data_IF_438517797867
#
_entry.id   IF_438517797867
#
_cell.length_a   1.000
_cell.length_b   1.000
_cell.length_c   1.000
_cell.angle_alpha   90.00
_cell.angle_beta   90.00
_cell.angle_gamma   90.00
#
_symmetry.space_group_name_H-M   'P 1'
#
loop_
_entity.id
_entity.type
_entity.pdbx_description
1 polymer ?
#
# COMPACT_ATOMS: atom_id res chain seq x y z
N UNK A 1 -23.86 14.42 11.09
CA UNK A 1 -22.98 13.47 10.90
C UNK A 1 -23.38 13.03 9.15
N UNK A 2 -22.42 13.76 8.58
CA UNK A 2 -22.81 13.40 6.93
C UNK A 2 -22.05 12.09 6.81
N UNK A 3 -23.08 11.11 6.72
CA UNK A 3 -22.60 9.98 5.75
C UNK A 3 -22.27 9.89 4.50
N UNK A 4 -21.49 10.24 3.87
CA UNK A 4 -21.35 10.72 2.65
C UNK A 4 -21.32 9.09 1.98
N UNK A 5 -22.51 8.56 1.58
CA UNK A 5 -22.71 7.51 0.56
C UNK A 5 -22.51 8.00 -0.66
N UNK A 6 -21.31 6.70 -0.99
CA UNK A 6 -20.67 6.72 -2.10
C UNK A 6 -21.54 6.14 -3.09
N UNK A 7 -22.25 6.50 -3.71
CA UNK A 7 -23.31 6.56 -4.53
C UNK A 7 -22.64 5.33 -5.81
N UNK A 8 -22.69 4.24 -5.86
CA UNK A 8 -21.98 3.41 -6.90
C UNK A 8 -22.99 4.05 -8.30
N UNK A 9 -22.13 4.86 -9.21
CA UNK A 9 -22.32 5.01 -10.93
C UNK A 9 -22.16 3.83 -11.38
N UNK A 10 -23.27 3.72 -11.61
CA UNK A 10 -23.33 2.51 -12.54
C UNK A 10 -22.36 3.01 -14.15
N UNK A 11 -21.32 2.30 -14.45
CA UNK A 11 -20.19 2.39 -15.69
C UNK A 11 -21.18 2.57 -16.52
N UNK A 12 -21.02 3.78 -17.52
CA UNK A 12 -21.56 3.84 -18.84
C UNK A 12 -20.79 2.76 -19.59
N UNK A 13 -22.11 2.16 -20.42
CA UNK A 13 -21.74 0.86 -21.67
C UNK A 13 -20.51 1.31 -22.15
N UNK A 14 -19.20 0.42 -22.59
CA UNK A 14 -18.35 0.32 -23.53
C UNK A 14 -16.92 1.16 -22.88
N UNK A 15 -16.86 1.09 -21.62
CA UNK A 15 -15.73 1.43 -20.55
C UNK A 15 -15.19 0.34 -19.43
N UNK A 16 -13.59 0.18 -19.36
CA UNK A 16 -13.51 -0.89 -18.56
C UNK A 16 -12.82 -0.28 -17.73
N UNK A 17 -12.57 -0.26 -15.94
CA UNK A 17 -11.94 0.20 -15.29
C UNK A 17 -10.61 -0.96 -15.61
N UNK A 18 -9.64 -0.38 -15.67
CA UNK A 18 -8.21 -0.95 -15.70
C UNK A 18 -6.97 -0.55 -14.77
N UNK A 19 -5.97 -1.52 -14.15
CA UNK A 19 -5.40 -1.34 -13.38
C UNK A 19 -3.44 -0.36 -14.94
N UNK A 20 -3.36 0.58 -14.20
CA UNK A 20 -2.05 1.17 -14.63
C UNK A 20 -0.94 1.51 -13.57
N UNK A 21 0.28 1.37 -14.63
CA UNK A 21 1.29 1.31 -13.48
C UNK A 21 2.52 3.07 -14.15
N UNK A 22 1.48 3.84 -14.54
CA UNK A 22 2.37 4.82 -14.87
C UNK A 22 2.31 5.89 -13.50
N UNK A 23 1.06 6.16 -12.75
CA UNK A 23 1.77 6.81 -11.32
C UNK A 23 2.42 6.26 -10.43
N UNK A 24 2.98 5.27 -10.68
CA UNK A 24 3.91 4.39 -9.89
C UNK A 24 5.24 4.26 -10.52
N UNK A 25 5.06 4.77 -12.10
CA UNK A 25 6.43 4.90 -12.65
C UNK A 25 6.65 6.37 -12.49
N UNK A 26 6.11 7.38 -12.68
CA UNK A 26 6.38 8.46 -12.41
C UNK A 26 6.99 8.96 -11.12
N UNK A 27 6.01 8.09 -9.85
CA UNK A 27 6.44 8.57 -8.52
C UNK A 27 8.19 8.00 -8.57
N UNK A 28 8.16 6.44 -8.43
CA UNK A 28 9.74 6.25 -8.57
C UNK A 28 10.71 7.47 -9.36
N UNK A 29 10.43 7.66 -10.80
CA UNK A 29 11.32 8.72 -11.18
C UNK A 29 11.59 9.78 -10.32
N UNK A 30 10.12 10.28 -9.86
CA UNK A 30 10.53 11.60 -9.08
C UNK A 30 11.34 11.68 -7.94
N UNK A 31 11.25 10.23 -7.59
CA UNK A 31 12.04 10.06 -6.32
C UNK A 31 13.49 9.48 -6.41
N UNK A 32 13.40 9.48 -7.59
CA UNK A 32 15.02 8.74 -7.82
C UNK A 32 15.32 7.74 -7.57
N UNK A 33 13.96 6.52 -7.52
CA UNK A 33 14.53 5.10 -6.94
C UNK A 33 14.59 4.90 -8.07
N UNK A 34 15.80 3.34 -8.04
CA UNK A 34 15.39 2.03 -8.95
C UNK A 34 14.14 0.96 -8.63
N UNK A 35 14.25 0.42 -9.60
CA UNK A 35 12.91 -0.95 -9.16
C UNK A 35 13.96 -1.56 -8.16
N UNK A 36 15.03 -2.04 -7.83
CA UNK A 36 15.84 -2.82 -7.02
C UNK A 36 15.53 -2.08 -5.81
N UNK A 37 15.77 -0.66 -5.48
CA UNK A 37 15.45 0.05 -4.54
C UNK A 37 14.47 0.07 -3.98
N UNK A 38 13.03 0.22 -5.01
CA UNK A 38 11.87 0.26 -4.30
C UNK A 38 11.66 -1.19 -3.96
N UNK A 39 12.16 -2.44 -4.37
CA UNK A 39 11.69 -3.41 -4.02
C UNK A 39 12.11 -3.75 -3.03
N UNK A 40 13.17 -3.72 -2.41
CA UNK A 40 14.14 -3.69 -0.97
C UNK A 40 13.15 -3.04 0.17
N UNK A 41 12.85 -1.42 -0.15
CA UNK A 41 11.99 -0.94 0.36
C UNK A 41 10.50 -1.42 0.91
N UNK A 42 10.24 -1.99 -0.03
CA UNK A 42 8.93 -2.78 -0.51
C UNK A 42 9.00 -4.37 0.25
N UNK A 43 10.16 -4.92 0.67
CA UNK A 43 10.03 -6.31 0.98
C UNK A 43 9.50 -7.00 -0.22
N UNK A 44 9.91 -6.59 -1.47
CA UNK A 44 8.61 -7.47 -2.68
C UNK A 44 10.00 -7.94 -3.39
N UNK A 45 9.82 -8.46 -4.91
CA UNK A 45 10.86 -9.22 -6.02
C UNK A 45 11.07 -7.86 -6.48
N UNK A 46 12.35 -7.73 -7.15
CA UNK A 46 12.24 -6.65 -8.28
C UNK A 46 11.19 -6.66 -9.81
N UNK A 47 10.96 -8.21 -10.30
CA UNK A 47 10.00 -8.29 -10.93
C UNK A 47 8.68 -7.95 -10.51
N UNK A 48 8.27 -8.24 -9.40
CA UNK A 48 6.60 -7.68 -9.12
C UNK A 48 6.83 -6.28 -9.33
N UNK A 49 7.82 -5.24 -8.61
CA UNK A 49 7.87 -4.28 -8.92
C UNK A 49 7.88 -3.67 -10.51
N UNK A 50 8.18 -3.97 -11.53
CA UNK A 50 8.60 -4.33 -12.56
C UNK A 50 7.25 -4.46 -13.42
N UNK A 51 6.97 -5.35 -13.11
CA UNK A 51 4.97 -5.87 -13.46
C UNK A 51 4.36 -4.62 -12.93
N UNK A 52 4.38 -4.01 -11.75
CA UNK A 52 3.11 -2.87 -11.13
C UNK A 52 3.51 -1.55 -12.36
N UNK A 53 5.15 -1.10 -12.08
CA UNK A 53 5.31 0.50 -13.42
C UNK A 53 4.66 0.01 -14.56
N UNK A 54 4.53 -1.31 -15.50
CA UNK A 54 4.22 -1.48 -16.65
C UNK A 54 2.52 -1.75 -16.95
N UNK A 55 2.06 -1.45 -15.67
CA UNK A 55 0.40 -2.18 -16.09
C UNK A 55 0.24 -3.25 -16.21
N UNK A 56 0.83 -4.62 -15.60
CA UNK A 56 0.60 -5.88 -15.60
C UNK A 56 -0.25 -6.66 -14.83
N UNK A 57 -1.37 -7.38 -14.76
CA UNK A 57 -2.14 -7.76 -14.17
C UNK A 57 -1.61 -7.91 -12.67
N UNK A 58 -2.08 -7.43 -11.71
CA UNK A 58 -1.09 -7.40 -10.18
C UNK A 58 -2.60 -7.76 -8.84
N UNK A 59 -1.53 -8.75 -7.78
CA UNK A 59 -2.31 -9.13 -7.12
C UNK A 59 -2.56 -7.73 -6.14
N UNK A 60 -3.84 -7.53 -5.67
CA UNK A 60 -4.55 -6.20 -5.17
C UNK A 60 -3.76 -6.16 -3.33
N UNK A 61 -3.32 -7.33 -2.52
CA UNK A 61 -2.47 -7.21 -1.85
C UNK A 61 -1.33 -6.63 -2.13
N UNK A 62 -0.16 -6.41 -3.18
CA UNK A 62 0.65 -6.07 -3.66
C UNK A 62 0.60 -4.94 -3.70
N UNK A 63 -0.61 -4.37 -4.24
CA UNK A 63 -1.41 -2.85 -5.10
C UNK A 63 -1.50 -2.13 -3.72
N UNK A 64 -2.17 -2.66 -2.62
CA UNK A 64 -2.47 -1.92 -1.50
C UNK A 64 -1.11 -1.69 -0.58
N UNK A 65 -0.29 -2.76 -0.52
CA UNK A 65 1.37 -2.40 0.22
C UNK A 65 2.08 -1.34 -0.74
N UNK A 66 1.83 -0.75 -1.55
CA UNK A 66 2.81 0.00 -2.54
C UNK A 66 2.01 1.53 -1.93
N UNK A 67 1.02 0.98 -2.21
CA UNK A 67 -0.02 1.77 -2.14
C UNK A 67 -0.03 2.63 -0.52
N UNK A 68 -0.01 2.42 0.50
CA UNK A 68 0.21 1.88 1.67
C UNK A 68 1.73 2.98 2.53
N UNK A 69 2.60 1.86 1.75
CA UNK A 69 4.17 2.42 2.06
C UNK A 69 3.89 3.46 1.92
N UNK A 70 3.51 3.98 0.69
CA UNK A 70 4.20 5.75 0.19
C UNK A 70 2.94 6.59 0.13
N UNK A 71 1.66 6.12 0.89
CA UNK A 71 0.81 7.07 0.85
C UNK A 71 -0.07 7.39 -0.22
N UNK A 72 0.28 6.72 -0.86
CA UNK A 72 -0.87 6.82 -2.22
C UNK A 72 -2.23 6.43 -2.44
N UNK A 73 -3.10 7.07 -3.36
CA UNK A 73 -4.53 7.02 -3.19
C UNK A 73 -4.60 5.64 -4.12
N UNK A 74 -5.15 4.82 -3.64
CA UNK A 74 -5.35 3.61 -4.86
C UNK A 74 -6.25 3.83 -5.90
N UNK A 75 -7.24 4.45 -5.73
CA UNK A 75 -7.67 4.92 -6.82
C UNK A 75 -6.97 5.38 -8.25
N UNK A 76 -5.76 6.21 -7.75
CA UNK A 76 -4.50 6.57 -8.90
C UNK A 76 -4.23 5.95 -9.36
N UNK A 77 -3.98 4.02 -9.16
CA UNK A 77 -3.53 2.96 -9.94
C UNK A 77 -4.43 2.85 -11.07
N UNK A 78 -6.01 3.07 -11.30
CA UNK A 78 -6.66 2.61 -11.85
C UNK A 78 -7.40 3.59 -13.14
N UNK A 79 -7.49 3.59 -14.28
CA UNK A 79 -8.01 4.04 -15.11
C UNK A 79 -9.15 3.96 -16.18
N UNK A 80 -10.30 4.31 -15.96
CA UNK A 80 -10.92 3.72 -17.11
C UNK A 80 -10.88 4.45 -18.41
N UNK A 81 -10.88 2.90 -19.34
CA UNK A 81 -10.10 3.26 -20.88
C UNK A 81 -11.59 2.39 -21.40
N UNK A 82 -11.66 2.87 -22.33
CA UNK A 82 -12.55 2.34 -23.51
C UNK A 82 -12.71 1.08 -24.20
N UNK A 83 -13.31 0.54 -24.37
CA UNK A 83 -13.34 -1.11 -25.00
C UNK A 83 -12.31 -0.88 -25.87
N UNK A 84 -12.68 -0.30 -26.90
CA UNK A 84 -11.33 -0.18 -28.17
C UNK A 84 -9.97 -0.13 -27.95
N UNK A 85 -9.23 1.01 -26.68
CA UNK A 85 -8.40 1.07 -26.67
C UNK A 85 -7.45 -0.03 -25.67
N UNK A 86 -8.27 -0.97 -25.34
CA UNK A 86 -7.77 -2.33 -24.66
C UNK A 86 -6.60 -3.12 -25.45
N UNK A 87 -6.42 -3.22 -26.50
CA UNK A 87 -5.70 -3.81 -27.38
C UNK A 87 -4.18 -3.60 -27.82
N UNK A 88 -3.69 -2.15 -27.59
CA UNK A 88 -2.28 -1.73 -28.26
C UNK A 88 -1.75 -1.57 -26.69
N UNK A 89 -1.52 -2.32 -25.66
CA UNK A 89 -0.46 -2.20 -24.20
C UNK A 89 -0.28 -3.33 -23.97
N UNK A 90 -1.01 -4.36 -23.85
CA UNK A 90 -0.31 -5.69 -23.08
C UNK A 90 -0.49 -6.71 -23.17
N UNK A 91 -0.20 -6.90 -24.60
CA UNK A 91 -0.24 -8.36 -25.02
C UNK A 91 1.05 -8.83 -25.85
N UNK A 92 1.57 -9.78 -24.84
CA UNK A 92 2.60 -10.86 -25.26
C UNK A 92 2.65 -11.78 -25.34
N UNK A 93 1.55 -12.28 -26.34
CA UNK A 93 1.34 -13.65 -26.80
C UNK A 93 0.84 -13.31 -28.18
N UNK A 94 1.60 -13.92 -29.04
CA UNK A 94 1.44 -14.20 -30.90
C UNK A 94 -0.10 -14.51 -31.36
N UNK A 95 -0.52 -14.95 -30.43
CA UNK A 95 -1.50 -15.61 -30.90
C UNK A 95 -3.28 -14.91 -30.40
N UNK A 96 -4.26 -14.44 -30.87
CA UNK A 96 -5.50 -13.85 -30.36
C UNK A 96 -6.12 -14.87 -29.91
N UNK A 97 -6.46 -14.72 -28.89
CA UNK A 97 -7.11 -15.62 -27.62
C UNK A 97 -8.97 -15.14 -28.60
N UNK A 98 -9.00 -16.76 -29.43
CA UNK A 98 -10.49 -16.64 -29.83
C UNK A 98 -11.50 -16.72 -28.63
N UNK A 99 -11.98 -15.43 -28.45
CA UNK A 99 -13.25 -15.19 -27.28
C UNK A 99 -14.23 -15.91 -28.42
N UNK A 100 -14.75 -17.70 -27.67
CA UNK A 100 -15.97 -17.83 -28.15
C UNK A 100 -16.82 -17.27 -27.21
N UNK A 101 -17.58 -16.52 -27.60
CA UNK A 101 -19.18 -16.28 -27.64
C UNK A 101 -19.75 -17.22 -26.59
N UNK A 102 -19.87 -17.55 -25.96
CA UNK A 102 -20.74 -18.72 -25.18
C UNK A 102 -21.01 -17.98 -23.91
N UNK A 103 -22.40 -17.76 -23.36
CA UNK A 103 -22.96 -18.14 -22.04
C UNK A 103 -22.31 -18.99 -21.27
N UNK A 104 -21.31 -18.66 -20.31
CA UNK A 104 -20.90 -19.33 -18.73
C UNK A 104 -20.63 -18.71 -17.79
N UNK A 105 -21.03 -19.02 -17.02
CA UNK A 105 -20.31 -18.12 -15.72
C UNK A 105 -19.44 -19.20 -15.02
N UNK A 106 -18.17 -18.33 -15.48
CA UNK A 106 -16.57 -18.81 -15.65
C UNK A 106 -16.20 -18.30 -14.49
N UNK A 107 -16.77 -18.74 -12.92
CA UNK A 107 -15.83 -18.69 -11.90
C UNK A 107 -14.27 -19.04 -12.21
N UNK A 108 -13.37 -18.13 -12.37
CA UNK A 108 -11.85 -18.97 -12.38
C UNK A 108 -11.35 -19.54 -11.50
N UNK A 109 -11.65 -20.88 -10.92
CA UNK A 109 -10.93 -21.40 -10.27
C UNK A 109 -9.60 -21.71 -10.16
N UNK A 110 -8.66 -20.49 -9.58
CA UNK A 110 -7.29 -20.06 -9.61
C UNK A 110 -7.08 -21.28 -8.64
N UNK A 111 -6.27 -22.10 -9.68
CA UNK A 111 -5.19 -23.33 -8.42
C UNK A 111 -4.44 -22.25 -7.25
N UNK A 112 -4.71 -22.66 -6.28
CA UNK A 112 -3.79 -22.22 -4.65
C UNK A 112 -2.52 -22.72 -4.94
N UNK A 113 -1.69 -21.25 -5.53
CA UNK A 113 -0.55 -21.84 -5.57
C UNK A 113 0.04 -20.59 -4.47
N UNK A 114 0.03 -21.13 -3.39
CA UNK A 114 0.77 -19.85 -2.47
C UNK A 114 2.03 -20.07 -3.07
N UNK A 115 2.05 -18.56 -3.03
CA UNK A 115 3.22 -17.38 -3.70
C UNK A 115 4.82 -18.06 -2.63
N UNK A 116 5.60 -17.93 -3.27
CA UNK A 116 6.72 -18.55 -2.29
C UNK A 116 7.14 -17.14 -1.74
N UNK A 117 6.45 -17.33 -0.29
CA UNK A 117 7.27 -16.12 0.77
C UNK A 117 8.47 -15.78 1.09
N UNK A 118 9.64 -15.28 0.05
CA UNK A 118 10.98 -14.69 0.41
C UNK A 118 10.82 -14.83 1.81
N UNK A 119 11.41 -15.18 2.46
CA UNK A 119 12.22 -16.16 3.89
C UNK A 119 12.92 -14.74 4.56
N UNK A 120 12.93 -13.50 4.36
CA UNK A 120 13.75 -12.41 5.13
C UNK A 120 12.97 -12.12 6.56
N UNK A 121 12.07 -12.74 7.51
CA UNK A 121 11.28 -12.56 8.58
C UNK A 121 12.18 -12.31 9.38
N UNK A 122 13.36 -12.63 9.38
CA UNK A 122 14.64 -12.71 10.84
C UNK A 122 15.01 -11.59 11.02
N UNK A 123 15.10 -10.43 10.22
CA UNK A 123 15.68 -8.88 10.44
C UNK A 123 14.90 -8.00 10.66
N UNK A 124 13.31 -8.08 10.49
CA UNK A 124 12.29 -7.36 10.65
C UNK A 124 11.71 -7.22 12.03
N UNK A 125 11.76 -8.05 12.52
CA UNK A 125 11.36 -8.33 13.94
C UNK A 125 12.24 -7.91 14.89
N UNK A 126 13.67 -8.15 14.66
CA UNK A 126 14.58 -7.06 15.35
C UNK A 126 14.42 -6.16 14.96
N UNK A 127 14.38 -5.22 14.13
CA UNK A 127 14.53 -4.11 13.80
C UNK A 127 12.94 -3.18 14.22
N UNK A 128 11.31 -3.67 14.38
CA UNK A 128 9.85 -3.39 14.83
C UNK A 128 10.47 -3.64 16.56
N UNK A 129 10.88 -4.23 17.15
CA UNK A 129 11.11 -4.64 18.50
C UNK A 129 12.23 -3.59 18.95
N UNK A 130 13.04 -3.42 18.48
CA UNK A 130 14.19 -2.07 18.87
C UNK A 130 13.69 -0.88 18.85
N UNK A 131 12.75 -0.20 17.81
CA UNK A 131 12.20 0.63 17.54
C UNK A 131 10.98 0.95 18.66
N UNK A 132 9.99 0.21 18.79
CA UNK A 132 9.39 -0.36 20.11
C UNK A 132 9.94 0.06 20.91
N UNK A 133 11.29 -0.70 21.34
CA UNK A 133 11.58 -0.53 22.79
C UNK A 133 12.46 0.90 23.31
N UNK A 134 12.84 1.66 22.10
CA UNK A 134 12.97 3.20 21.89
C UNK A 134 11.77 4.30 22.45
N UNK A 135 10.12 3.74 21.52
CA UNK A 135 9.20 4.26 21.98
C UNK A 135 8.88 3.83 23.52
N UNK A 136 9.14 2.96 24.13
CA UNK A 136 8.69 2.85 25.49
C UNK A 136 9.63 3.56 26.21
N UNK A 137 10.73 3.67 26.18
CA UNK A 137 11.71 4.40 26.72
C UNK A 137 11.57 5.88 26.41
N UNK A 138 11.31 6.29 25.63
CA UNK A 138 10.50 7.72 25.64
C UNK A 138 9.65 8.16 26.49
N UNK A 139 8.82 7.33 26.15
CA UNK A 139 7.36 7.31 27.18
C UNK A 139 7.53 7.03 28.81
N UNK A 140 8.47 6.27 28.93
CA UNK A 140 8.60 5.94 30.68
C UNK A 140 9.54 7.69 31.20
N UNK A 141 10.42 7.94 30.28
CA UNK A 141 11.17 9.45 30.43
C UNK A 141 10.22 10.37 30.55
N UNK A 142 8.89 11.01 29.53
CA UNK A 142 8.16 11.61 29.63
C UNK A 142 7.42 11.43 31.04
N UNK A 143 7.10 10.41 31.32
CA UNK A 143 6.04 9.65 32.37
C UNK A 143 6.94 10.65 33.98
N UNK A 144 8.04 10.43 33.84
CA UNK A 144 9.29 10.60 34.94
C UNK A 144 8.78 12.03 34.73
N UNK A 145 9.51 12.81 34.27
CA UNK A 145 9.37 13.94 33.98
C UNK A 145 7.89 15.17 34.31
N UNK A 146 6.95 14.34 33.86
CA UNK A 146 5.71 14.76 34.40
C UNK A 146 5.35 15.01 36.12
N UNK A 147 5.69 13.81 36.33
CA UNK A 147 5.86 13.32 37.99
C UNK A 147 6.95 14.12 38.92
N UNK A 148 8.00 14.32 38.25
CA UNK A 148 8.88 15.46 38.90
C UNK A 148 8.40 16.54 38.65
N UNK A 149 7.43 17.35 37.58
CA UNK A 149 6.52 18.75 37.74
C UNK A 149 5.33 18.27 38.69
N UNK A 150 4.42 17.22 38.98
CA UNK A 150 3.90 17.36 39.79
C UNK A 150 4.13 17.63 41.44
N UNK A 151 5.33 17.21 41.38
CA UNK A 151 5.76 17.23 42.64
C UNK A 151 6.17 18.56 43.33
N UNK A 152 6.98 19.34 42.37
CA UNK A 152 7.29 20.75 42.36
C UNK A 152 6.11 21.69 42.34
N UNK A 153 4.76 21.07 41.77
CA UNK A 153 3.84 22.28 41.80
C UNK A 153 3.15 21.56 43.00
N UNK A 154 3.34 20.06 43.71
CA UNK A 154 2.72 19.63 45.45
C UNK A 154 3.19 21.04 46.26
N UNK A 155 4.77 20.94 46.35
CA UNK A 155 5.53 21.83 46.95
C UNK A 155 5.47 23.14 47.13
N UNK A 156 5.05 23.81 45.73
CA UNK A 156 4.47 24.88 45.40
C UNK A 156 3.74 25.33 46.57
N UNK A 157 2.27 24.13 45.99
CA UNK A 157 0.71 24.54 47.18
C UNK A 157 0.63 24.57 48.25
N UNK A 158 2.00 23.70 48.92
CA UNK A 158 2.10 23.79 50.15
C UNK A 158 2.59 24.69 50.63
N UNK A 159 4.12 25.07 50.34
CA UNK A 159 4.77 26.33 50.59
C UNK A 159 3.27 27.84 50.53
N UNK A 160 2.28 27.79 49.88
CA UNK A 160 1.57 28.76 49.48
C UNK A 160 0.42 29.01 49.99
N UNK A 161 0.39 27.29 51.41
CA UNK A 161 -0.47 27.10 52.38
C UNK A 161 -0.35 27.78 53.60
N UNK A 162 1.16 27.89 54.06
CA UNK A 162 2.02 28.33 54.97
C UNK A 162 2.52 29.66 55.31
N UNK A 163 2.08 30.45 54.28
CA UNK A 163 1.77 31.94 54.09
C UNK A 163 0.70 32.42 54.29
#
# INVERSE_FOLDING_TARGET
MDLTVYTFVPMKEGKKLVYSGDLLRKFLHRKGLTYKDAAKELGLDKNTIGKAVRGGNMNINVLLNIANHWNLPISDFFTLVSDNECQESYFISPNPYIIDKADNNFTALEPVKTYKNIKNISNNKTALHNSKQQEIELLQELIKNYQKRIEVLRQEMEQSQLD
#
